data_IF_440219593370
#
_entry.id   IF_440219593370
#
_cell.length_a   1.000
_cell.length_b   1.000
_cell.length_c   1.000
_cell.angle_alpha   90.00
_cell.angle_beta   90.00
_cell.angle_gamma   90.00
#
_symmetry.space_group_name_H-M   'P 1'
#
loop_
_entity.id
_entity.type
_entity.pdbx_description
1 polymer ?
#
# COMPACT_ATOMS: atom_id res chain seq x y z
N UNK A 1 -8.96 46.49 -59.42
CA UNK A 1 -8.01 46.75 -58.27
C UNK A 1 -8.61 46.53 -57.29
N UNK A 2 -8.62 45.93 -56.42
CA UNK A 2 -9.84 45.54 -55.26
C UNK A 2 -9.26 45.56 -54.08
N UNK A 3 -9.21 47.13 -52.87
CA UNK A 3 -10.20 47.09 -51.83
C UNK A 3 -9.99 46.07 -50.88
N UNK A 4 -8.70 46.50 -50.21
CA UNK A 4 -8.65 45.82 -48.54
C UNK A 4 -10.30 45.41 -47.69
N UNK A 5 -9.95 43.95 -47.20
CA UNK A 5 -10.98 44.06 -46.16
C UNK A 5 -10.08 43.39 -44.97
N UNK A 6 -10.92 43.97 -43.30
CA UNK A 6 -10.08 43.74 -42.33
C UNK A 6 -9.86 42.67 -41.74
N UNK A 7 -9.00 42.57 -40.37
CA UNK A 7 -8.80 41.74 -39.64
C UNK A 7 -9.88 40.46 -39.02
N UNK A 8 -8.84 39.34 -39.02
CA UNK A 8 -9.64 38.42 -38.33
C UNK A 8 -8.83 37.45 -37.84
N UNK A 9 -8.23 37.98 -36.81
CA UNK A 9 -7.19 37.42 -35.39
C UNK A 9 -7.87 36.69 -34.85
N UNK A 10 -8.67 35.67 -35.20
CA UNK A 10 -9.00 34.77 -34.53
C UNK A 10 -8.20 33.80 -33.30
N UNK A 11 -8.61 34.44 -32.30
CA UNK A 11 -7.76 34.15 -31.12
C UNK A 11 -7.84 32.22 -31.04
N UNK A 12 -6.49 31.82 -31.41
CA UNK A 12 -6.84 30.29 -31.78
C UNK A 12 -6.89 29.22 -30.00
N UNK A 13 -7.66 30.29 -28.99
CA UNK A 13 -7.42 29.91 -27.93
C UNK A 13 -8.58 29.81 -27.08
N UNK A 14 -9.54 30.29 -27.80
CA UNK A 14 -10.71 30.36 -27.05
C UNK A 14 -11.99 29.33 -26.83
N UNK A 15 -11.82 28.37 -27.65
CA UNK A 15 -12.25 26.95 -27.45
C UNK A 15 -11.24 26.29 -26.41
N UNK A 16 -9.87 26.65 -26.40
CA UNK A 16 -9.48 26.09 -24.91
C UNK A 16 -9.44 26.75 -23.73
N UNK A 17 -9.94 28.37 -23.29
CA UNK A 17 -10.73 28.89 -23.31
C UNK A 17 -11.97 28.18 -22.52
N UNK A 18 -13.32 28.18 -22.89
CA UNK A 18 -14.43 27.51 -22.99
C UNK A 18 -14.42 26.45 -22.27
N UNK A 19 -13.53 25.51 -22.78
CA UNK A 19 -12.89 24.21 -22.37
C UNK A 19 -12.67 24.05 -20.75
N UNK A 20 -11.45 24.43 -20.60
CA UNK A 20 -10.98 24.91 -19.22
C UNK A 20 -12.22 25.80 -18.53
N UNK A 21 -13.13 26.92 -18.77
CA UNK A 21 -13.83 27.23 -17.51
C UNK A 21 -14.90 26.61 -17.69
N UNK A 22 -15.30 25.91 -18.30
CA UNK A 22 -16.51 24.60 -18.20
C UNK A 22 -15.74 22.98 -17.56
N UNK A 23 -14.81 23.51 -17.33
CA UNK A 23 -14.15 21.70 -16.39
C UNK A 23 -13.96 21.87 -15.10
N UNK A 24 -15.43 20.72 -14.71
CA UNK A 24 -14.93 20.53 -13.39
C UNK A 24 -14.17 19.58 -13.37
N UNK A 25 -13.15 19.23 -12.78
CA UNK A 25 -12.32 18.26 -11.94
C UNK A 25 -12.85 16.80 -11.83
N UNK A 26 -13.39 15.88 -12.25
CA UNK A 26 -14.17 14.55 -11.67
C UNK A 26 -13.29 13.92 -10.55
N UNK A 27 -13.16 14.86 -9.56
CA UNK A 27 -12.85 13.98 -7.98
C UNK A 27 -13.62 12.33 -8.40
N UNK A 28 -12.29 11.33 -8.68
CA UNK A 28 -13.38 10.25 -8.55
C UNK A 28 -13.45 9.25 -6.91
N UNK A 29 -14.33 9.54 -6.38
CA UNK A 29 -14.47 9.18 -5.09
C UNK A 29 -13.68 8.25 -5.27
N UNK A 30 -12.46 7.53 -4.66
CA UNK A 30 -12.26 6.18 -4.03
C UNK A 30 -13.51 5.69 -3.45
N UNK A 31 -13.41 4.05 -4.57
CA UNK A 31 -14.59 3.25 -3.65
C UNK A 31 -13.63 3.18 -2.10
N UNK A 32 -15.11 3.22 -1.39
CA UNK A 32 -15.29 3.48 -0.11
C UNK A 32 -14.14 2.19 0.50
N UNK A 33 -13.43 2.57 1.03
CA UNK A 33 -12.24 1.98 1.71
C UNK A 33 -12.65 0.26 2.43
N UNK A 34 -12.73 -0.64 2.11
CA UNK A 34 -12.98 -1.65 3.21
C UNK A 34 -12.04 -1.50 4.56
N UNK A 35 -12.27 -0.59 5.29
CA UNK A 35 -11.38 -0.11 6.29
C UNK A 35 -11.05 -1.64 7.11
N UNK A 36 -9.80 -2.26 7.40
CA UNK A 36 -9.44 -3.12 7.99
C UNK A 36 -9.94 -4.52 7.97
N UNK A 37 -9.71 -5.08 7.56
CA UNK A 37 -9.99 -7.03 7.22
C UNK A 37 -10.26 -7.42 6.49
N UNK A 38 -9.55 -7.26 4.94
CA UNK A 38 -9.70 -8.14 4.02
C UNK A 38 -8.78 -8.09 3.18
N UNK A 39 -7.74 -9.05 3.48
CA UNK A 39 -6.73 -9.34 2.60
C UNK A 39 -6.75 -10.42 2.48
N UNK A 40 -8.23 -10.71 2.12
CA UNK A 40 -8.17 -11.95 1.04
C UNK A 40 -8.14 -12.13 -0.10
N UNK A 41 -6.86 -12.59 -0.60
CA UNK A 41 -7.74 -12.37 -1.90
C UNK A 41 -8.20 -13.87 -2.82
N UNK A 42 -9.24 -12.87 -3.17
CA UNK A 42 -10.07 -14.00 -3.84
C UNK A 42 -10.52 -12.93 -4.80
N UNK A 43 -10.53 -13.09 -6.18
CA UNK A 43 -10.99 -12.25 -7.11
C UNK A 43 -12.33 -12.55 -7.17
N UNK A 44 -13.39 -11.61 -6.49
CA UNK A 44 -14.21 -11.63 -7.27
C UNK A 44 -15.13 -9.92 -6.91
N UNK A 45 -15.30 -9.65 -7.97
CA UNK A 45 -15.82 -8.15 -8.11
C UNK A 45 -16.84 -7.22 -6.88
N UNK A 46 -15.93 -6.17 -7.10
CA UNK A 46 -16.81 -4.62 -6.66
C UNK A 46 -17.37 -4.03 -7.89
N UNK A 47 -18.49 -4.73 -8.69
CA UNK A 47 -19.09 -3.95 -9.05
C UNK A 47 -20.65 -3.28 -8.15
N UNK A 48 -20.88 -2.38 -7.74
CA UNK A 48 -21.95 -1.95 -7.05
C UNK A 48 -22.01 -0.55 -7.65
N UNK A 49 -23.01 -0.33 -8.98
CA UNK A 49 -23.05 1.22 -9.23
C UNK A 49 -24.16 1.77 -8.41
N UNK A 50 -24.53 2.79 -7.70
CA UNK A 50 -25.73 3.33 -6.83
C UNK A 50 -26.12 4.46 -8.04
N UNK A 51 -27.28 4.30 -8.61
CA UNK A 51 -28.16 5.24 -9.47
C UNK A 51 -28.00 6.59 -8.20
N UNK A 52 -27.94 7.56 -8.70
CA UNK A 52 -28.36 8.91 -8.00
C UNK A 52 -27.95 9.68 -9.50
N UNK A 53 -29.09 10.23 -9.78
CA UNK A 53 -29.47 10.85 -10.54
C UNK A 53 -29.42 12.52 -10.72
N UNK A 54 -28.60 12.74 -10.89
CA UNK A 54 -28.29 14.32 -11.43
C UNK A 54 -26.70 14.87 -12.08
N UNK A 55 -27.07 15.79 -13.24
CA UNK A 55 -25.92 16.41 -13.98
C UNK A 55 -24.71 15.77 -14.57
N UNK A 56 -24.47 15.55 -15.52
CA UNK A 56 -23.78 15.19 -16.33
C UNK A 56 -23.26 13.51 -16.31
N UNK A 57 -23.38 13.14 -17.28
CA UNK A 57 -22.92 11.49 -17.29
C UNK A 57 -21.70 11.46 -17.46
N UNK A 58 -21.39 10.98 -15.80
CA UNK A 58 -20.04 10.43 -15.53
C UNK A 58 -19.91 9.41 -15.90
N UNK A 59 -19.63 8.55 -16.72
CA UNK A 59 -19.01 7.45 -17.71
C UNK A 59 -17.91 7.05 -16.53
N UNK A 60 -17.73 6.05 -15.68
CA UNK A 60 -16.86 5.74 -14.74
C UNK A 60 -15.42 4.94 -16.10
N UNK A 61 -14.56 4.67 -15.91
CA UNK A 61 -13.50 4.34 -16.80
C UNK A 61 -12.88 2.97 -15.84
N UNK A 62 -13.76 2.05 -16.62
CA UNK A 62 -13.70 1.08 -16.19
C UNK A 62 -11.79 0.28 -16.81
N UNK A 63 -11.65 -1.16 -16.20
CA UNK A 63 -10.02 -1.59 -16.25
C UNK A 63 -10.18 -1.60 -17.56
N UNK A 64 -11.13 -2.39 -18.54
CA UNK A 64 -11.13 -2.97 -20.13
C UNK A 64 -11.09 -1.39 -20.88
N UNK A 65 -11.94 -0.07 -20.31
CA UNK A 65 -11.74 0.69 -20.67
C UNK A 65 -9.84 1.72 -20.94
N UNK A 66 -8.96 1.07 -19.70
CA UNK A 66 -8.38 1.50 -19.48
C UNK A 66 -6.74 0.86 -20.58
N UNK A 67 -7.09 -1.16 -20.69
CA UNK A 67 -6.87 -2.14 -21.58
C UNK A 67 -6.67 -0.94 -23.02
N UNK A 68 -7.82 -0.96 -23.69
CA UNK A 68 -7.82 -0.11 -25.08
C UNK A 68 -7.81 1.45 -24.82
N UNK A 69 -6.52 1.73 -24.06
CA UNK A 69 -5.81 3.44 -23.97
C UNK A 69 -4.79 3.26 -24.83
N UNK A 70 -5.35 3.89 -26.02
CA UNK A 70 -4.09 4.36 -26.74
C UNK A 70 -2.80 6.30 -26.26
N UNK A 71 -1.53 5.91 -26.19
CA UNK A 71 -0.84 6.65 -25.67
C UNK A 71 -0.98 7.71 -26.36
N UNK A 72 -0.93 9.49 -26.72
CA UNK A 72 -0.61 10.68 -27.51
C UNK A 72 0.82 10.59 -27.46
N UNK A 73 1.16 11.35 -25.96
CA UNK A 73 2.38 12.04 -25.54
C UNK A 73 2.24 12.28 -24.29
N UNK A 74 3.47 12.99 -24.11
CA UNK A 74 3.57 13.54 -22.51
C UNK A 74 2.84 15.41 -22.79
N UNK A 75 2.19 15.82 -21.61
CA UNK A 75 1.71 17.05 -21.54
C UNK A 75 2.67 17.46 -20.07
N UNK A 76 2.80 18.97 -20.41
CA UNK A 76 3.38 19.72 -19.31
C UNK A 76 4.26 19.40 -18.86
N UNK A 77 4.98 18.16 -19.14
CA UNK A 77 6.27 17.10 -18.24
C UNK A 77 5.54 16.42 -16.80
N UNK A 78 3.92 16.41 -16.65
CA UNK A 78 3.65 16.36 -15.58
C UNK A 78 2.08 15.11 -15.63
N UNK A 79 1.61 15.13 -17.13
CA UNK A 79 0.59 14.20 -17.60
C UNK A 79 1.24 13.21 -18.84
N UNK A 80 0.40 12.44 -18.80
CA UNK A 80 0.13 11.45 -20.51
C UNK A 80 -1.06 11.47 -20.72
N UNK A 81 -1.02 12.06 -22.04
CA UNK A 81 -2.31 12.25 -22.68
C UNK A 81 -2.88 10.64 -23.54
N UNK A 82 -4.05 9.98 -23.40
CA UNK A 82 -4.33 8.83 -23.47
C UNK A 82 -6.11 9.19 -23.98
N UNK A 83 -5.99 8.51 -25.07
CA UNK A 83 -7.84 8.10 -25.51
C UNK A 83 -7.57 6.58 -26.02
N UNK A 84 -9.66 6.60 -25.89
CA UNK A 84 -10.01 5.26 -25.87
C UNK A 84 -11.51 5.39 -26.34
N UNK A 85 -12.00 4.24 -27.58
CA UNK A 85 -13.12 4.54 -27.85
C UNK A 85 -14.17 3.71 -26.97
N UNK A 86 -15.32 3.88 -26.53
CA UNK A 86 -16.38 3.07 -26.58
C UNK A 86 -17.34 3.09 -27.18
N UNK A 87 -18.60 1.74 -27.14
CA UNK A 87 -19.63 1.93 -28.04
C UNK A 87 -20.81 1.42 -26.98
N UNK A 88 -21.54 2.51 -26.67
CA UNK A 88 -22.95 2.33 -25.88
C UNK A 88 -23.58 1.15 -26.63
N UNK A 89 -24.34 -0.10 -26.18
CA UNK A 89 -25.33 -0.46 -26.31
C UNK A 89 -26.37 0.17 -26.92
N UNK A 90 -26.49 1.35 -26.13
CA UNK A 90 -28.03 2.15 -26.53
C UNK A 90 -27.83 2.75 -27.57
N UNK A 91 -26.29 2.94 -28.21
CA UNK A 91 -26.07 4.05 -29.45
C UNK A 91 -24.76 3.00 -30.07
N UNK A 92 -25.15 3.10 -31.40
CA UNK A 92 -24.51 2.59 -32.39
C UNK A 92 -23.08 3.91 -32.64
N UNK A 93 -23.28 5.35 -32.24
CA UNK A 93 -22.23 5.89 -32.49
C UNK A 93 -20.84 5.77 -31.39
N UNK A 94 -19.45 5.62 -31.99
CA UNK A 94 -18.47 5.45 -31.22
C UNK A 94 -18.18 6.79 -30.13
N UNK A 95 -18.42 6.72 -28.47
CA UNK A 95 -17.84 7.85 -28.26
C UNK A 95 -16.12 7.69 -28.35
N UNK A 96 -15.44 8.69 -28.35
CA UNK A 96 -14.04 8.53 -28.14
C UNK A 96 -13.69 9.86 -26.87
N UNK A 97 -13.25 8.87 -26.01
CA UNK A 97 -12.84 9.67 -24.61
C UNK A 97 -11.15 10.31 -24.68
N UNK A 98 -11.13 11.38 -23.98
CA UNK A 98 -9.71 11.93 -23.89
C UNK A 98 -9.37 12.07 -22.90
N UNK A 99 -8.44 11.12 -21.80
CA UNK A 99 -7.98 10.71 -20.59
C UNK A 99 -6.21 11.36 -20.63
N UNK A 100 -6.50 12.20 -19.15
CA UNK A 100 -5.22 12.67 -18.80
C UNK A 100 -4.57 11.96 -17.65
N UNK A 101 -3.70 11.47 -17.47
CA UNK A 101 -3.22 10.10 -16.54
C UNK A 101 -1.59 11.33 -15.94
N UNK A 102 -2.13 11.09 -14.54
CA UNK A 102 -0.57 11.68 -13.54
C UNK A 102 0.30 11.29 -13.81
N UNK A 103 1.40 11.30 -14.45
CA UNK A 103 2.61 10.46 -14.77
C UNK A 103 3.34 9.92 -13.56
N UNK A 104 3.58 10.69 -12.19
CA UNK A 104 4.50 10.50 -10.86
C UNK A 104 3.33 9.53 -10.32
N UNK A 105 2.04 9.78 -10.14
CA UNK A 105 1.17 8.90 -9.44
C UNK A 105 0.75 7.43 -10.10
N UNK A 106 0.57 7.64 -11.56
CA UNK A 106 0.90 6.47 -12.43
C UNK A 106 1.85 5.12 -11.91
N UNK A 107 3.18 6.16 -12.42
CA UNK A 107 4.40 5.29 -11.90
C UNK A 107 4.82 4.97 -10.46
N UNK A 108 4.08 5.64 -9.48
CA UNK A 108 4.17 5.22 -8.11
C UNK A 108 3.44 4.35 -8.25
N UNK A 109 2.62 3.96 -8.80
CA UNK A 109 1.38 2.75 -8.16
C UNK A 109 2.47 1.41 -8.43
N UNK A 110 3.26 1.51 -9.91
CA UNK A 110 3.18 0.39 -10.67
C UNK A 110 4.39 -0.44 -10.07
N UNK A 111 5.27 0.53 -8.98
CA UNK A 111 6.44 0.59 -9.12
C UNK A 111 5.85 -0.02 -7.44
N UNK A 112 4.94 0.66 -6.84
CA UNK A 112 4.12 -0.01 -5.22
C UNK A 112 3.61 -1.46 -5.36
N UNK A 113 2.91 -1.43 -6.50
CA UNK A 113 2.02 -2.75 -6.92
C UNK A 113 3.39 -4.11 -7.20
N UNK A 114 4.36 -3.79 -7.83
CA UNK A 114 5.29 -4.71 -7.51
C UNK A 114 6.38 -4.84 -6.59
N UNK A 115 6.64 -3.43 -5.67
CA UNK A 115 7.34 -3.83 -4.33
C UNK A 115 6.17 -5.01 -3.19
N UNK A 116 5.09 -4.49 -3.46
CA UNK A 116 4.25 -5.14 -2.44
C UNK A 116 4.38 -6.90 -3.31
N UNK A 117 4.33 -7.19 -4.43
CA UNK A 117 4.25 -8.38 -5.26
C UNK A 117 5.07 -9.15 -4.70
N UNK A 118 6.93 -9.02 -4.79
CA UNK A 118 7.95 -9.29 -4.33
C UNK A 118 8.12 -9.19 -3.07
N UNK A 119 7.69 -8.92 -1.97
CA UNK A 119 7.58 -8.41 -0.77
C UNK A 119 6.41 -9.63 -0.12
N UNK A 120 5.90 -9.86 -0.70
CA UNK A 120 4.36 -10.62 0.16
C UNK A 120 4.04 -11.95 -1.18
N UNK A 121 3.87 -11.64 -2.37
CA UNK A 121 3.17 -12.88 -2.84
C UNK A 121 4.27 -13.83 -3.62
N UNK A 122 5.81 -13.38 -3.53
CA UNK A 122 6.52 -14.50 -3.95
C UNK A 122 6.88 -15.39 -2.59
N UNK A 123 6.66 -15.32 -2.15
CA UNK A 123 7.00 -16.12 -0.84
C UNK A 123 5.74 -17.27 -0.86
N UNK A 124 4.73 -17.07 -0.93
CA UNK A 124 3.11 -17.79 -1.25
C UNK A 124 3.68 -18.82 -2.19
N UNK A 125 3.94 -17.88 -2.98
CA UNK A 125 4.49 -18.77 -4.39
C UNK A 125 5.56 -20.15 -3.68
N UNK A 126 6.50 -19.83 -3.19
CA UNK A 126 7.53 -20.75 -2.70
C UNK A 126 7.41 -21.90 -1.65
N UNK A 127 6.52 -21.69 -0.90
CA UNK A 127 5.41 -22.22 0.33
C UNK A 127 4.31 -23.36 -0.69
N UNK A 128 3.65 -22.58 -1.52
CA UNK A 128 3.13 -24.21 -2.30
C UNK A 128 3.71 -25.04 -2.84
N UNK A 129 4.89 -24.92 -3.74
CA UNK A 129 5.89 -25.91 -3.87
C UNK A 129 6.57 -26.67 -3.71
N UNK A 130 6.34 -26.62 -2.06
CA UNK A 130 6.56 -27.57 -1.04
C UNK A 130 5.57 -28.79 -0.36
N UNK A 131 4.59 -28.72 -0.93
CA UNK A 131 3.68 -29.33 -0.53
C UNK A 131 3.73 -30.88 -1.52
N UNK A 132 4.65 -31.75 -0.57
CA UNK A 132 5.46 -33.07 -0.95
C UNK A 132 4.93 -33.36 0.16
N UNK A 133 3.43 -34.53 0.45
CA UNK A 133 2.89 -35.04 1.46
C UNK A 133 3.68 -35.59 2.97
N UNK A 134 3.08 -34.67 3.92
CA UNK A 134 2.96 -34.52 5.04
C UNK A 134 1.14 -34.13 5.61
N UNK A 135 0.90 -35.08 5.77
CA UNK A 135 -0.33 -34.65 5.98
C UNK A 135 -0.18 -34.27 7.68
N UNK A 136 0.08 -33.08 8.69
CA UNK A 136 -0.04 -32.51 8.91
C UNK A 136 -0.56 -31.46 8.55
N UNK A 137 -1.95 -31.67 9.89
CA UNK A 137 -2.78 -30.03 9.71
C UNK A 137 -2.13 -28.77 10.30
N UNK A 138 -1.38 -28.31 9.07
CA UNK A 138 -1.11 -26.95 9.63
C UNK A 138 -2.15 -25.98 9.83
N UNK A 139 -2.12 -25.52 11.01
CA UNK A 139 -2.76 -24.25 11.53
C UNK A 139 -3.18 -23.61 10.45
N UNK A 140 -4.46 -22.95 9.83
CA UNK A 140 -4.41 -21.78 8.78
C UNK A 140 -3.63 -20.25 8.82
N UNK A 141 -2.78 -20.30 10.21
CA UNK A 141 -2.67 -18.73 10.74
C UNK A 141 -0.78 -18.71 10.50
N UNK A 142 0.00 -19.32 10.45
CA UNK A 142 1.47 -19.85 10.55
C UNK A 142 2.46 -19.20 8.99
N UNK A 143 1.45 -19.18 8.24
CA UNK A 143 1.92 -19.41 6.51
C UNK A 143 2.90 -17.68 6.77
N UNK A 144 4.35 -17.48 6.63
CA UNK A 144 4.91 -16.73 6.34
C UNK A 144 4.68 -16.08 4.88
N UNK A 145 3.55 -14.41 5.32
CA UNK A 145 3.71 -14.02 3.95
C UNK A 145 5.02 -13.07 3.29
N UNK A 146 5.65 -12.91 4.15
CA UNK A 146 6.77 -12.06 3.45
C UNK A 146 8.12 -12.37 3.16
N UNK A 147 8.63 -11.69 2.10
CA UNK A 147 10.36 -11.95 1.71
C UNK A 147 11.04 -11.44 2.44
N UNK A 148 12.06 -11.92 3.32
CA UNK A 148 12.74 -11.70 4.78
C UNK A 148 14.23 -11.44 4.25
N UNK A 149 14.83 -10.64 4.86
CA UNK A 149 16.32 -10.81 4.94
C UNK A 149 16.40 -10.95 6.64
N UNK A 150 17.79 -12.68 6.60
CA UNK A 150 18.16 -12.76 7.92
C UNK A 150 19.31 -11.21 7.91
N UNK A 151 19.03 -10.87 9.48
CA UNK A 151 20.20 -9.77 9.81
C UNK A 151 21.42 -10.22 10.54
N UNK A 152 22.48 -10.34 10.48
CA UNK A 152 24.06 -10.51 11.00
C UNK A 152 24.84 -9.50 10.72
N UNK A 153 25.33 -9.39 12.26
CA UNK A 153 24.45 -9.30 13.47
C UNK A 153 23.05 -9.43 13.41
N UNK A 154 22.39 -9.77 14.32
CA UNK A 154 21.32 -9.33 14.46
C UNK A 154 21.29 -8.10 15.24
N UNK A 155 19.74 -6.73 15.19
CA UNK A 155 19.98 -5.75 15.10
C UNK A 155 19.04 -5.92 16.40
N UNK A 156 19.64 -4.33 17.33
CA UNK A 156 19.32 -4.45 18.34
C UNK A 156 18.39 -2.89 18.41
N UNK A 157 17.57 -2.80 19.53
CA UNK A 157 16.54 -2.09 20.08
C UNK A 157 16.23 -2.20 21.57
N UNK A 158 15.91 -1.01 21.81
CA UNK A 158 15.66 -0.32 23.53
C UNK A 158 14.23 -0.62 23.85
N UNK A 159 13.37 -1.51 24.13
CA UNK A 159 12.24 -0.97 24.89
C UNK A 159 11.94 -1.22 26.43
N UNK A 160 10.94 -0.83 26.60
CA UNK A 160 10.51 -1.26 28.33
C UNK A 160 9.97 -2.48 28.17
N UNK A 161 10.18 -3.40 29.79
CA UNK A 161 10.02 -4.79 29.85
C UNK A 161 8.24 -5.17 29.05
N UNK A 162 7.75 -4.34 29.71
CA UNK A 162 6.16 -4.58 29.37
C UNK A 162 5.82 -4.66 27.52
N UNK A 163 6.32 -3.62 26.71
CA UNK A 163 6.70 -3.64 25.50
C UNK A 163 7.02 -5.16 24.87
N UNK A 164 8.54 -5.37 25.13
CA UNK A 164 9.20 -6.88 24.95
C UNK A 164 8.24 -7.69 25.14
N UNK A 165 7.98 -7.69 25.87
CA UNK A 165 6.43 -9.24 26.75
C UNK A 165 5.36 -8.98 25.45
N UNK A 166 4.47 -7.92 25.46
CA UNK A 166 3.86 -7.92 24.34
C UNK A 166 4.26 -8.40 22.79
N UNK A 167 5.58 -8.22 22.73
CA UNK A 167 6.06 -8.29 21.23
C UNK A 167 6.24 -10.24 21.21
N UNK A 168 6.08 -10.21 22.52
CA UNK A 168 6.65 -12.12 22.35
C UNK A 168 4.94 -12.71 22.68
N UNK A 169 4.14 -11.85 23.19
CA UNK A 169 2.82 -12.66 22.84
C UNK A 169 2.19 -12.44 21.53
N UNK A 170 3.11 -11.26 20.87
CA UNK A 170 2.19 -11.07 19.43
C UNK A 170 3.20 -11.86 18.14
N UNK A 171 4.06 -12.35 18.48
CA UNK A 171 5.49 -12.78 18.15
C UNK A 171 4.75 -13.27 16.31
N UNK A 172 4.09 -14.34 16.40
CA UNK A 172 3.37 -15.14 15.36
C UNK A 172 2.54 -14.18 14.29
N UNK A 173 2.29 -13.02 14.69
CA UNK A 173 1.65 -11.70 13.80
C UNK A 173 2.81 -11.41 13.60
N UNK A 174 4.07 -10.84 14.05
CA UNK A 174 5.07 -10.15 13.60
C UNK A 174 5.96 -10.95 12.57
N UNK A 175 5.84 -12.09 12.80
CA UNK A 175 6.58 -13.36 11.73
C UNK A 175 5.76 -13.58 10.60
N UNK A 176 4.32 -13.63 10.65
CA UNK A 176 3.75 -13.37 9.55
C UNK A 176 4.13 -12.34 8.65
N UNK A 177 4.41 -11.16 8.81
CA UNK A 177 4.88 -10.31 8.24
C UNK A 177 6.45 -10.06 8.60
N UNK A 178 7.15 -10.81 8.56
CA UNK A 178 8.55 -10.90 8.23
C UNK A 178 9.48 -10.43 9.45
N UNK A 179 9.08 -10.10 10.66
CA UNK A 179 9.66 -9.77 11.44
C UNK A 179 9.85 -10.84 12.16
N UNK A 180 11.12 -11.33 12.46
CA UNK A 180 11.79 -12.22 13.74
C UNK A 180 12.23 -11.89 14.54
N UNK A 181 12.33 -12.22 15.89
CA UNK A 181 13.53 -11.58 16.98
C UNK A 181 14.10 -13.12 17.43
N UNK A 182 15.02 -12.68 18.20
CA UNK A 182 16.07 -14.08 18.92
C UNK A 182 15.44 -14.25 20.13
N UNK A 183 15.16 -15.36 20.51
CA UNK A 183 15.02 -15.76 21.70
C UNK A 183 15.77 -15.08 23.15
N UNK A 184 15.05 -14.10 23.90
CA UNK A 184 15.32 -14.16 24.98
C UNK A 184 16.37 -15.18 25.79
N UNK A 185 17.48 -15.50 25.61
CA UNK A 185 18.50 -16.28 26.66
C UNK A 185 18.11 -15.53 27.95
N UNK A 186 17.71 -16.25 28.96
CA UNK A 186 17.67 -15.43 29.90
C UNK A 186 18.64 -14.99 30.24
N UNK A 187 19.08 -14.07 30.64
CA UNK A 187 20.49 -12.96 30.81
C UNK A 187 19.71 -12.17 32.17
N UNK A 188 18.90 -12.52 32.49
CA UNK A 188 18.45 -12.32 34.59
C UNK A 188 17.97 -13.45 35.20
N UNK A 189 18.42 -14.28 34.73
CA UNK A 189 18.15 -15.58 35.76
C UNK A 189 20.05 -15.42 36.19
N UNK A 190 20.40 -14.72 37.59
CA UNK A 190 21.17 -14.51 37.93
C UNK A 190 21.66 -13.42 38.72
N UNK A 191 20.40 -13.46 39.73
CA UNK A 191 20.21 -12.70 40.98
C UNK A 191 20.72 -13.51 42.19
N UNK A 192 21.53 -14.26 42.83
CA UNK A 192 21.87 -15.15 43.92
C UNK A 192 20.60 -14.54 44.52
N UNK A 193 19.81 -15.55 45.28
CA UNK A 193 18.88 -15.05 46.51
C UNK A 193 19.68 -15.37 47.79
N UNK A 194 20.24 -13.84 48.42
CA UNK A 194 21.35 -13.67 49.79
C UNK A 194 21.52 -12.37 49.84
N UNK A 195 21.10 -11.30 49.18
CA UNK A 195 21.06 -9.80 49.72
C UNK A 195 19.86 -8.87 49.76
N UNK A 196 18.78 -9.16 50.00
CA UNK A 196 17.83 -7.93 50.23
C UNK A 196 18.10 -6.69 50.63
N UNK A 197 18.94 -5.91 50.08
CA UNK A 197 18.81 -4.56 51.04
C UNK A 197 17.56 -3.86 50.51
N UNK A 198 16.90 -2.90 51.50
CA UNK A 198 15.47 -2.42 50.96
C UNK A 198 15.49 -0.94 50.76
N UNK A 199 16.43 -0.51 49.50
CA UNK A 199 16.55 0.94 49.22
C UNK A 199 17.07 0.51 47.95
N UNK A 200 16.35 0.19 46.59
CA UNK A 200 16.65 0.19 45.13
C UNK A 200 15.74 0.17 44.32
N UNK A 201 14.93 1.59 43.99
CA UNK A 201 14.01 1.46 43.24
C UNK A 201 14.23 0.62 42.14
N UNK A 202 13.13 -0.33 41.38
CA UNK A 202 13.51 -1.17 40.49
C UNK A 202 13.13 -0.36 39.23
N UNK A 203 14.07 0.64 39.19
CA UNK A 203 14.20 1.36 38.00
C UNK A 203 14.06 0.55 36.45
N UNK A 204 12.75 1.46 36.03
CA UNK A 204 11.91 1.51 34.42
C UNK A 204 13.27 1.65 33.79
N UNK A 205 13.90 0.48 33.22
CA UNK A 205 15.04 0.86 32.74
C UNK A 205 14.61 -0.31 31.61
N UNK A 206 14.97 0.26 30.27
CA UNK A 206 14.74 0.00 29.13
C UNK A 206 15.73 -1.43 28.78
N UNK A 207 14.75 -2.41 28.36
CA UNK A 207 15.65 -3.71 27.88
C UNK A 207 16.14 -4.16 26.15
N UNK A 208 16.89 -4.99 26.07
CA UNK A 208 17.62 -4.91 24.41
C UNK A 208 16.59 -6.14 23.82
N UNK A 209 15.60 -5.89 22.95
CA UNK A 209 15.37 -6.83 22.06
C UNK A 209 15.97 -6.93 21.03
N UNK A 210 16.46 -7.86 20.27
CA UNK A 210 17.00 -8.35 19.07
C UNK A 210 16.32 -9.22 17.75
N UNK A 211 16.46 -8.56 17.16
CA UNK A 211 15.07 -8.80 15.90
C UNK A 211 16.23 -9.55 14.70
N UNK A 212 16.04 -10.69 14.82
CA UNK A 212 17.15 -11.51 13.33
C UNK A 212 16.24 -11.89 12.24
N UNK A 213 15.72 -11.07 11.73
CA UNK A 213 14.71 -11.05 10.50
C UNK A 213 14.09 -9.57 10.21
N UNK A 214 14.17 -9.07 8.79
CA UNK A 214 12.87 -8.24 8.78
C UNK A 214 12.64 -8.57 7.16
N UNK A 215 11.56 -7.65 6.78
CA UNK A 215 11.14 -7.79 5.32
C UNK A 215 12.23 -7.10 4.36
N UNK A 216 12.82 -8.12 3.95
CA UNK A 216 13.75 -7.47 2.35
C UNK A 216 13.70 -6.01 2.52
N UNK A 217 12.40 -5.72 1.50
CA UNK A 217 12.21 -4.05 1.34
C UNK A 217 12.45 -3.60 2.29
N UNK A 218 12.56 -3.40 3.61
CA UNK A 218 12.78 -2.36 4.69
C UNK A 218 13.75 -2.19 5.38
N UNK A 219 14.51 -3.45 5.24
CA UNK A 219 15.44 -4.55 6.17
C UNK A 219 16.85 -2.59 6.18
N UNK A 220 17.28 -2.64 5.13
CA UNK A 220 18.56 -1.47 4.92
C UNK A 220 17.75 0.16 5.43
N UNK A 221 16.43 0.08 5.26
CA UNK A 221 15.90 1.37 6.24
C UNK A 221 16.16 1.58 7.72
N UNK A 222 15.56 0.41 7.93
CA UNK A 222 15.93 -0.23 9.71
C UNK A 222 17.08 -0.29 10.19
N UNK A 223 18.43 -0.59 9.48
CA UNK A 223 19.44 -0.66 9.41
C UNK A 223 20.18 0.64 9.92
N UNK A 224 19.90 1.15 8.52
CA UNK A 224 20.08 2.32 8.96
C UNK A 224 19.98 3.73 10.09
N UNK A 225 18.57 3.53 10.22
CA UNK A 225 17.35 4.05 11.32
C UNK A 225 16.87 2.99 12.03
N UNK A 226 17.47 2.33 13.03
CA UNK A 226 16.75 1.21 14.47
C UNK A 226 15.20 1.81 14.52
N UNK A 227 15.11 3.10 14.85
CA UNK A 227 14.05 3.83 15.60
C UNK A 227 12.66 3.77 14.86
N UNK A 228 13.49 3.34 13.60
CA UNK A 228 11.96 3.14 12.59
C UNK A 228 11.11 1.95 12.62
N UNK A 229 11.62 0.97 13.04
CA UNK A 229 11.06 -0.94 13.30
C UNK A 229 10.40 -0.45 15.03
N UNK A 230 11.36 0.32 15.60
CA UNK A 230 11.07 0.56 17.32
C UNK A 230 9.43 0.94 17.33
N UNK A 231 9.26 2.11 15.93
CA UNK A 231 8.37 2.77 15.80
C UNK A 231 7.07 1.96 15.49
N UNK A 232 7.35 0.86 14.39
CA UNK A 232 6.70 0.03 13.73
C UNK A 232 6.25 -0.62 14.61
N UNK A 233 6.76 -1.72 15.38
CA UNK A 233 6.48 -2.11 16.72
C UNK A 233 5.48 -1.80 17.46
N UNK A 234 5.95 -0.52 18.48
CA UNK A 234 5.07 -0.09 19.31
C UNK A 234 3.31 0.93 18.61
N UNK A 235 3.85 0.65 17.17
CA UNK A 235 2.45 1.44 16.76
C UNK A 235 1.51 0.32 16.25
N UNK A 236 2.30 -1.22 16.12
CA UNK A 236 0.86 -2.11 15.88
C UNK A 236 0.81 -2.57 17.16
N UNK A 237 1.75 -2.48 18.42
CA UNK A 237 0.97 -3.15 19.47
C UNK A 237 0.01 -2.59 19.89
N UNK A 238 0.25 -0.96 19.84
CA UNK A 238 -1.15 -0.30 20.19
C UNK A 238 -2.79 -0.26 19.48
N UNK A 239 -2.29 -0.69 18.33
CA UNK A 239 -3.62 -0.92 17.93
C UNK A 239 -4.10 -2.35 17.99
N UNK A 240 -2.89 -3.21 18.34
CA UNK A 240 -4.03 -4.38 18.62
C UNK A 240 -4.73 -4.24 20.35
N UNK A 241 -3.86 -3.84 21.22
CA UNK A 241 -4.78 -2.96 22.11
C UNK A 241 -5.85 -2.24 22.39
N UNK A 242 -6.21 -1.64 21.18
CA UNK A 242 -7.41 -1.06 20.77
C UNK A 242 -8.17 -1.50 20.30
N UNK A 243 -7.83 -2.49 19.35
CA UNK A 243 -8.97 -3.30 18.46
C UNK A 243 -9.16 -4.36 19.66
N UNK A 244 -8.41 -4.17 20.69
CA UNK A 244 -8.94 -5.80 21.50
C UNK A 244 -10.06 -5.10 22.83
N UNK A 245 -9.48 -3.10 23.37
CA UNK A 245 -10.54 -3.05 24.04
C UNK A 245 -11.94 -2.53 23.41
N UNK A 246 -11.94 -2.49 21.67
CA UNK A 246 -13.34 -2.39 21.19
C UNK A 246 -13.85 -3.38 21.30
N UNK A 247 -13.38 -4.94 20.81
CA UNK A 247 -14.16 -5.95 21.29
C UNK A 247 -14.34 -6.09 22.16
N UNK A 248 -14.17 -5.60 23.70
CA UNK A 248 -14.40 -6.28 24.81
C UNK A 248 -15.72 -5.23 25.15
N UNK A 249 -15.31 -4.08 24.79
CA UNK A 249 -16.81 -3.10 25.04
C UNK A 249 -17.86 -3.59 24.01
N UNK A 250 -17.89 -3.80 23.06
CA UNK A 250 -19.32 -4.47 21.98
C UNK A 250 -19.60 -5.60 21.95
N UNK A 251 -19.15 -6.95 22.78
CA UNK A 251 -19.22 -8.20 22.65
C UNK A 251 -18.80 -8.62 23.54
N UNK A 252 -19.68 -9.38 24.18
CA UNK A 252 -19.81 -10.61 25.26
C UNK A 252 -18.93 -11.86 24.85
N UNK A 253 -18.00 -11.50 24.00
CA UNK A 253 -17.47 -12.78 23.38
C UNK A 253 -16.32 -13.09 23.41
N UNK A 254 -15.67 -14.59 23.67
CA UNK A 254 -14.44 -14.68 23.75
C UNK A 254 -13.65 -15.08 22.84
N UNK A 255 -13.51 -13.56 21.49
CA UNK A 255 -12.71 -14.16 20.43
C UNK A 255 -10.80 -14.28 21.07
N UNK A 256 -10.64 -15.15 20.23
CA UNK A 256 -9.16 -15.09 20.99
C UNK A 256 -8.44 -13.92 20.26
N UNK A 257 -7.65 -13.42 20.94
CA UNK A 257 -6.54 -12.11 20.71
C UNK A 257 -5.39 -12.28 19.41
N UNK A 258 -5.35 -13.62 18.91
CA UNK A 258 -4.03 -13.86 18.14
C UNK A 258 -5.52 -14.04 16.52
N UNK A 259 -6.96 -14.03 16.66
CA UNK A 259 -7.40 -13.47 15.75
C UNK A 259 -7.59 -12.43 15.27
N UNK A 260 -7.82 -11.40 16.45
CA UNK A 260 -7.58 -9.66 16.50
C UNK A 260 -6.61 -9.10 15.80
N UNK A 261 -5.49 -9.91 16.27
CA UNK A 261 -4.21 -9.19 15.52
C UNK A 261 -4.15 -9.63 13.97
N UNK A 262 -4.58 -10.69 13.71
CA UNK A 262 -4.37 -11.44 12.50
C UNK A 262 -5.21 -10.63 11.28
N UNK A 263 -6.19 -9.85 12.03
CA UNK A 263 -7.16 -9.07 11.09
C UNK A 263 -7.14 -7.76 11.14
N UNK A 264 -5.94 -7.29 12.14
CA UNK A 264 -5.37 -5.76 11.49
C UNK A 264 -4.64 -5.95 10.38
N UNK A 265 -4.39 -6.92 9.72
CA UNK A 265 -3.56 -6.78 8.50
C UNK A 265 -1.99 -6.20 8.59
N UNK A 266 -1.57 -5.71 7.77
CA UNK A 266 -0.19 -5.52 7.45
C UNK A 266 0.25 -4.24 8.74
N UNK A 267 1.25 -4.15 9.48
CA UNK A 267 2.12 -3.18 10.03
C UNK A 267 2.21 -1.80 9.15
N UNK A 268 1.10 -0.69 9.61
CA UNK A 268 1.15 0.27 8.68
C UNK A 268 2.26 0.69 8.93
N UNK A 269 3.27 1.12 9.40
CA UNK A 269 4.65 1.81 9.10
C UNK A 269 5.28 0.94 8.09
N UNK A 270 5.51 -0.68 8.32
CA UNK A 270 5.70 -1.40 6.69
C UNK A 270 5.12 -1.01 5.42
N UNK A 271 3.50 -0.62 5.67
CA UNK A 271 3.36 -0.15 4.06
C UNK A 271 3.58 1.47 4.06
N UNK A 272 4.02 2.11 4.88
CA UNK A 272 4.35 3.40 4.52
C UNK A 272 5.96 3.29 4.18
N UNK A 273 6.69 2.33 4.46
CA UNK A 273 7.98 2.77 4.19
C UNK A 273 8.32 2.13 2.66
N UNK A 274 7.12 0.92 2.45
CA UNK A 274 6.88 0.79 0.90
C UNK A 274 6.51 1.87 0.01
N UNK A 275 5.13 2.51 0.36
CA UNK A 275 5.21 3.64 0.20
C UNK A 275 6.20 5.01 -0.59
N UNK A 276 6.57 5.06 0.87
CA UNK A 276 7.86 5.68 0.71
C UNK A 276 8.89 5.50 -0.26
N UNK A 277 9.21 4.18 -0.84
CA UNK A 277 10.34 3.43 -1.29
C UNK A 277 9.44 3.45 -3.14
N UNK A 278 8.28 3.33 -3.10
CA UNK A 278 7.79 3.76 -4.40
C UNK A 278 7.97 4.95 -4.39
N UNK A 279 7.62 5.86 -4.20
CA UNK A 279 7.46 7.15 -4.27
C UNK A 279 8.90 8.13 -4.66
N UNK A 280 9.86 7.60 -4.38
CA UNK A 280 11.23 7.93 -4.53
C UNK A 280 12.13 7.37 -5.42
N UNK A 281 11.41 6.23 -5.86
CA UNK A 281 11.87 5.66 -7.35
C UNK A 281 10.75 5.66 -8.84
N UNK A 282 10.11 6.08 -8.10
CA UNK A 282 9.06 7.00 -9.18
C UNK A 282 9.39 8.23 -10.02
N UNK A 283 9.10 8.15 -11.17
CA UNK A 283 9.05 9.44 -12.00
C UNK A 283 9.35 10.78 -11.56
N UNK A 284 9.69 11.51 -11.74
CA UNK A 284 9.67 13.08 -11.24
C UNK A 284 8.53 13.93 -11.61
N UNK A 285 7.89 14.93 -10.63
CA UNK A 285 7.52 16.28 -12.14
C UNK A 285 8.57 16.79 -12.48
N UNK A 286 8.11 17.11 -14.15
CA UNK A 286 9.31 18.19 -14.96
C UNK A 286 9.92 16.98 -15.87
N UNK A 287 10.12 15.38 -15.66
CA UNK A 287 11.15 14.82 -15.88
C UNK A 287 10.39 14.86 -17.41
N UNK A 288 11.08 14.71 -18.40
CA UNK A 288 10.87 14.71 -19.83
C UNK A 288 10.46 13.18 -20.47
N UNK A 289 9.40 13.17 -20.83
CA UNK A 289 9.31 11.08 -21.13
C UNK A 289 9.00 11.42 -22.81
N UNK A 290 9.74 10.52 -23.31
CA UNK A 290 9.21 9.73 -24.76
C UNK A 290 8.17 9.04 -24.84
N UNK A 291 7.70 9.21 -25.95
CA UNK A 291 6.28 8.31 -26.51
C UNK A 291 6.23 7.27 -25.71
N UNK A 292 7.47 6.02 -25.97
CA UNK A 292 7.37 4.61 -25.68
C UNK A 292 7.65 4.57 -24.02
N UNK A 293 8.00 5.87 -23.63
CA UNK A 293 8.04 5.56 -21.82
C UNK A 293 6.60 5.41 -21.21
N UNK A 294 5.96 6.81 -21.76
CA UNK A 294 4.48 6.96 -21.11
C UNK A 294 3.33 5.84 -21.70
N UNK A 295 3.50 5.05 -22.67
CA UNK A 295 3.50 3.61 -23.12
C UNK A 295 4.09 2.62 -22.38
N UNK A 296 5.18 2.79 -22.12
CA UNK A 296 5.36 1.53 -20.90
C UNK A 296 4.64 1.95 -19.94
N UNK A 297 4.29 2.97 -19.16
CA UNK A 297 3.64 3.43 -17.78
C UNK A 297 2.35 3.34 -17.79
N UNK A 298 1.83 3.79 -19.05
CA UNK A 298 0.09 3.26 -19.20
C UNK A 298 0.06 1.83 -19.41
N UNK A 299 0.85 1.00 -19.93
CA UNK A 299 0.86 -0.31 -20.13
C UNK A 299 1.14 -1.66 -18.32
N UNK A 300 1.93 -0.89 -18.18
CA UNK A 300 2.43 -1.48 -16.59
C UNK A 300 1.19 -0.83 -15.76
N UNK A 301 0.30 0.05 -15.88
CA UNK A 301 -0.40 0.22 -15.15
C UNK A 301 -2.15 -0.05 -15.42
N UNK A 302 -2.05 -0.90 -16.53
CA UNK A 302 -3.04 -1.87 -16.99
C UNK A 302 -3.25 -2.93 -16.56
N UNK A 303 -1.98 -3.12 -15.91
CA UNK A 303 -1.68 -4.75 -15.06
C UNK A 303 -2.01 -4.28 -13.85
N UNK A 304 -1.61 -3.40 -12.93
CA UNK A 304 -2.07 -3.03 -11.74
C UNK A 304 -3.14 -3.93 -11.23
N UNK A 305 -3.93 -4.41 -10.10
CA UNK A 305 -5.00 -4.41 -9.67
C UNK A 305 -5.90 -3.24 -8.68
N UNK A 306 -5.17 -1.88 -8.86
CA UNK A 306 -5.46 -1.24 -8.40
C UNK A 306 -5.26 0.44 -9.07
N UNK A 307 -5.32 0.34 -10.57
CA UNK A 307 -4.96 1.21 -11.34
C UNK A 307 -5.72 2.59 -11.53
N UNK A 308 -6.89 3.21 -10.94
CA UNK A 308 -7.69 3.69 -10.62
C UNK A 308 -7.46 4.83 -9.18
N UNK A 309 -6.45 4.56 -8.30
CA UNK A 309 -6.28 4.80 -6.77
C UNK A 309 -4.79 5.00 -6.55
N UNK A 310 -4.49 6.66 -6.14
CA UNK A 310 -3.15 6.57 -5.47
C UNK A 310 -2.74 5.70 -4.80
N UNK A 311 -1.18 5.92 -5.12
CA UNK A 311 -0.14 5.00 -3.08
C UNK A 311 -0.65 5.39 -1.99
N UNK A 312 -1.01 6.74 -2.09
CA UNK A 312 -1.28 7.93 -1.15
C UNK A 312 -2.99 7.86 -0.56
N UNK A 313 -4.00 6.92 -1.85
CA UNK A 313 -5.50 7.49 -1.30
C UNK A 313 -6.48 8.65 -2.05
N UNK A 314 -5.44 9.41 -2.71
CA UNK A 314 -6.12 10.33 -3.39
C UNK A 314 -6.25 9.82 -5.17
N UNK A 315 -7.76 10.04 -5.62
CA UNK A 315 -7.60 9.79 -6.92
C UNK A 315 -6.88 10.18 -8.12
N UNK A 316 -6.41 9.50 -9.04
CA UNK A 316 -6.10 9.74 -10.49
C UNK A 316 -6.65 10.52 -11.43
#
# INVERSE_FOLDING_TARGET
TLTARPGGGGNKNEWVREVLEGWKNPIYKAPNLLTNAQINCTSKAITNGNNDSTIGTRIPITKQNLKTMHVIGQVDKKFIATWYSSSSIDSPEKSTHLVIIDQHAADERVKLEAILHQTFCVAIKASDNRISNDNSLNSPGDTKIADTARLDPPMQIMLMPRDIAAVFRHRNTFSRWGIEFSDIQNACVGADTNSFEPGQELQREQQRLLISKLPRAIAGRCIADPELIKGILLEHLQRIDEAFSFVFEKRNSVMNISVIASSLGCPKGITHLLNSKACRSAIMFGDDLEKNQCETIVNDLKECDFPFQCAHGRPR
#
